data_IF_778966784622
#
_entry.id   IF_778966784622
#
_cell.length_a   1.000
_cell.length_b   1.000
_cell.length_c   1.000
_cell.angle_alpha   90.00
_cell.angle_beta   90.00
_cell.angle_gamma   90.00
#
_symmetry.space_group_name_H-M   'P 1'
#
loop_
_entity.id
_entity.type
_entity.pdbx_description
1 polymer ?
#
# COMPACT_ATOMS: atom_id res chain seq x y z
N UNK A 1 -41.05 3.01 -15.77
CA UNK A 1 -39.45 2.58 -15.22
C UNK A 1 -39.24 0.97 -15.65
N UNK A 2 -38.95 0.44 -16.15
CA UNK A 2 -39.28 -1.09 -16.57
C UNK A 2 -38.42 -1.80 -16.05
N UNK A 3 -38.89 -3.06 -14.87
CA UNK A 3 -38.44 -3.92 -14.78
C UNK A 3 -37.32 -4.82 -15.33
N UNK A 4 -37.48 -4.25 -16.38
CA UNK A 4 -36.20 -5.15 -17.28
C UNK A 4 -35.06 -3.89 -17.44
N UNK A 5 -35.41 -2.75 -17.38
CA UNK A 5 -33.91 -1.79 -16.55
C UNK A 5 -33.67 -1.99 -15.08
N UNK A 6 -34.61 -2.46 -14.19
CA UNK A 6 -34.09 -2.79 -13.09
C UNK A 6 -32.93 -4.03 -12.98
N UNK A 7 -33.37 -4.86 -13.55
CA UNK A 7 -32.89 -5.81 -13.91
C UNK A 7 -31.03 -5.48 -14.17
N UNK A 8 -31.63 -5.57 -15.61
CA UNK A 8 -29.74 -5.22 -15.70
C UNK A 8 -29.27 -4.45 -15.07
N UNK A 9 -29.82 -3.74 -14.47
CA UNK A 9 -28.99 -2.87 -13.49
C UNK A 9 -28.12 -3.36 -12.08
N UNK A 10 -28.88 -4.50 -11.95
CA UNK A 10 -28.88 -5.74 -10.72
C UNK A 10 -27.59 -6.35 -10.87
N UNK A 11 -27.80 -6.86 -12.53
CA UNK A 11 -27.12 -8.08 -12.96
C UNK A 11 -25.52 -6.87 -13.66
N UNK A 12 -25.37 -6.03 -14.07
CA UNK A 12 -24.22 -5.34 -14.16
C UNK A 12 -23.36 -5.36 -12.40
N UNK A 13 -24.52 -4.66 -11.32
CA UNK A 13 -23.67 -4.44 -10.42
C UNK A 13 -23.19 -5.77 -9.66
N UNK A 14 -24.17 -7.00 -9.88
CA UNK A 14 -23.62 -7.89 -9.11
C UNK A 14 -22.35 -8.61 -10.09
N UNK A 15 -22.22 -8.41 -11.50
CA UNK A 15 -20.67 -8.81 -12.45
C UNK A 15 -19.90 -7.70 -11.74
N UNK A 16 -19.66 -6.19 -11.30
CA UNK A 16 -18.64 -5.56 -11.14
C UNK A 16 -18.28 -5.95 -9.13
N UNK A 17 -19.11 -6.60 -8.74
CA UNK A 17 -18.83 -7.16 -7.03
C UNK A 17 -17.82 -8.44 -7.69
N UNK A 18 -18.08 -9.03 -8.08
CA UNK A 18 -17.69 -10.15 -8.59
C UNK A 18 -16.00 -10.45 -9.15
N UNK A 19 -15.91 -9.08 -10.25
CA UNK A 19 -14.36 -8.84 -10.49
C UNK A 19 -13.82 -8.05 -9.47
N UNK A 20 -14.74 -7.42 -9.08
CA UNK A 20 -13.71 -7.04 -7.64
C UNK A 20 -12.49 -7.97 -6.67
N UNK A 21 -13.39 -9.16 -6.36
CA UNK A 21 -12.85 -9.68 -5.75
C UNK A 21 -11.92 -10.90 -6.16
N UNK A 22 -11.52 -10.65 -7.41
CA UNK A 22 -10.12 -11.48 -8.28
C UNK A 22 -9.20 -11.30 -7.56
N UNK A 23 -8.93 -10.06 -7.49
CA UNK A 23 -7.52 -9.58 -7.22
C UNK A 23 -7.12 -10.11 -5.65
N UNK A 24 -8.10 -11.10 -4.86
CA UNK A 24 -7.52 -10.85 -3.27
C UNK A 24 -6.96 -12.17 -3.29
N UNK A 25 -5.82 -12.20 -4.01
CA UNK A 25 -4.58 -13.46 -3.61
C UNK A 25 -3.35 -13.19 -2.93
N UNK A 26 -2.95 -14.28 -2.27
CA UNK A 26 -1.71 -14.45 -1.36
C UNK A 26 -0.83 -14.58 -2.18
N UNK A 27 0.22 -13.22 -2.24
CA UNK A 27 1.32 -13.26 -2.90
C UNK A 27 3.02 -14.32 -2.67
N UNK A 28 2.77 -15.11 -3.32
CA UNK A 28 3.94 -15.83 -3.00
C UNK A 28 5.40 -15.52 -2.49
N UNK A 29 6.36 -15.74 -1.48
CA UNK A 29 8.03 -14.80 -1.23
C UNK A 29 8.78 -14.69 -2.74
N UNK A 30 8.75 -15.57 -3.53
CA UNK A 30 9.49 -15.26 -4.61
C UNK A 30 8.90 -14.75 -6.21
N UNK A 31 7.52 -14.33 -5.57
CA UNK A 31 6.63 -13.43 -6.69
C UNK A 31 7.05 -11.85 -6.26
N UNK A 32 7.73 -11.18 -5.43
CA UNK A 32 7.97 -10.24 -4.42
C UNK A 32 9.09 -9.23 -5.24
N UNK A 33 9.64 -10.24 -6.01
CA UNK A 33 10.98 -10.03 -6.54
C UNK A 33 10.66 -9.51 -8.07
N UNK A 34 9.88 -9.46 -8.22
CA UNK A 34 8.98 -9.40 -9.57
C UNK A 34 7.96 -8.11 -10.11
N UNK A 35 7.08 -8.14 -8.38
CA UNK A 35 6.12 -7.21 -8.10
C UNK A 35 6.24 -5.58 -7.59
N UNK A 36 7.44 -6.00 -6.28
CA UNK A 36 8.25 -5.02 -5.86
C UNK A 36 9.52 -4.15 -6.92
N UNK A 37 9.06 -3.51 -7.72
CA UNK A 37 9.79 -2.57 -8.81
C UNK A 37 10.60 -1.40 -7.68
N UNK A 38 11.77 -1.42 -7.84
CA UNK A 38 12.45 -0.04 -7.06
C UNK A 38 11.48 1.22 -7.77
N UNK A 39 11.43 1.32 -8.85
CA UNK A 39 10.53 2.56 -9.40
C UNK A 39 8.96 2.78 -8.85
N UNK A 40 8.79 1.85 -8.16
CA UNK A 40 7.26 1.82 -7.36
C UNK A 40 7.51 1.78 -5.35
N UNK A 41 8.89 1.93 -5.59
CA UNK A 41 9.13 2.39 -3.54
C UNK A 41 8.61 3.72 -3.52
N UNK A 42 7.79 3.66 -2.22
CA UNK A 42 7.33 4.89 -1.67
C UNK A 42 8.54 6.36 -1.36
N UNK A 43 9.83 5.73 -1.09
CA UNK A 43 11.21 6.13 -0.91
C UNK A 43 11.99 6.20 -1.93
N UNK A 44 12.48 6.48 -2.86
CA UNK A 44 13.30 6.56 -3.79
C UNK A 44 14.67 6.39 -3.51
N UNK A 45 15.03 6.90 -2.03
CA UNK A 45 16.63 7.06 -2.00
C UNK A 45 16.46 7.12 -0.75
N UNK A 46 16.45 5.65 -0.02
CA UNK A 46 16.05 5.32 1.39
C UNK A 46 17.42 5.78 2.20
N UNK A 47 18.82 5.59 2.00
CA UNK A 47 19.93 6.09 2.22
C UNK A 47 20.03 7.52 2.95
N UNK A 48 19.21 8.62 2.32
CA UNK A 48 19.32 9.90 2.05
C UNK A 48 18.31 10.51 2.92
N UNK A 49 17.08 9.39 2.91
CA UNK A 49 15.76 10.08 3.74
C UNK A 49 16.62 8.95 5.40
N UNK A 50 17.21 8.26 6.01
CA UNK A 50 17.74 7.83 7.27
C UNK A 50 18.82 8.74 7.16
N UNK A 51 19.24 9.19 6.49
CA UNK A 51 20.68 10.14 7.03
C UNK A 51 19.78 11.60 7.39
N UNK A 52 18.95 11.52 6.38
CA UNK A 52 18.10 13.22 7.12
C UNK A 52 17.39 13.27 8.72
N UNK A 53 16.39 11.72 8.78
CA UNK A 53 16.33 11.25 10.18
C UNK A 53 16.82 11.46 11.34
N UNK A 54 18.08 10.82 10.57
CA UNK A 54 18.86 11.25 11.83
C UNK A 54 19.81 12.22 12.68
N UNK A 55 19.64 13.23 11.22
CA UNK A 55 19.60 14.76 11.78
C UNK A 55 18.69 15.17 12.68
N UNK A 56 17.42 14.79 12.18
CA UNK A 56 16.09 15.38 12.92
C UNK A 56 15.73 14.67 14.06
N UNK A 57 16.27 13.68 14.18
CA UNK A 57 16.19 13.12 15.72
C UNK A 57 17.02 13.26 16.59
N UNK A 58 18.42 14.05 15.77
CA UNK A 58 19.50 14.23 16.96
C UNK A 58 19.35 16.01 17.46
N UNK A 59 18.96 16.46 16.55
CA UNK A 59 18.38 18.19 16.57
C UNK A 59 17.05 18.40 17.51
N UNK A 60 16.18 17.55 17.38
CA UNK A 60 14.53 17.83 18.02
C UNK A 60 14.27 16.69 19.06
N UNK A 61 15.33 15.81 18.92
CA UNK A 61 14.57 14.71 20.02
C UNK A 61 13.05 14.22 20.00
N UNK A 62 12.86 14.24 18.85
CA UNK A 62 11.68 13.71 18.25
C UNK A 62 11.83 11.83 18.37
N UNK A 63 10.78 11.21 18.76
CA UNK A 63 10.70 9.78 18.48
C UNK A 63 9.34 9.52 17.62
N UNK A 64 9.13 8.95 16.84
CA UNK A 64 8.76 8.08 16.20
C UNK A 64 8.45 8.74 14.37
N UNK A 65 9.75 8.18 13.51
CA UNK A 65 9.96 8.88 12.26
C UNK A 65 8.74 8.53 11.38
N UNK A 66 9.38 8.94 9.78
CA UNK A 66 8.28 9.30 8.91
C UNK A 66 8.21 8.29 8.30
N UNK A 67 8.09 6.96 8.97
CA UNK A 67 7.44 5.68 8.04
C UNK A 67 6.06 4.90 9.03
N UNK A 68 5.16 4.84 7.65
CA UNK A 68 3.93 4.49 7.77
C UNK A 68 3.94 3.01 7.33
N UNK A 69 4.22 2.30 8.20
CA UNK A 69 3.95 0.86 8.01
C UNK A 69 5.13 -0.27 8.33
N UNK A 70 6.24 0.06 9.72
CA UNK A 70 6.66 -0.81 10.15
C UNK A 70 7.17 -0.34 11.35
N UNK A 71 6.24 -1.52 12.35
CA UNK A 71 5.99 -1.37 13.98
C UNK A 71 7.49 -2.08 14.44
N UNK A 72 7.65 -1.00 15.44
CA UNK A 72 8.83 -1.61 16.63
C UNK A 72 8.89 -0.46 17.84
N UNK A 73 8.80 -1.04 19.14
CA UNK A 73 9.38 0.03 19.90
C UNK A 73 10.55 1.15 19.77
N UNK A 74 10.34 2.29 19.67
CA UNK A 74 10.60 3.84 18.78
C UNK A 74 12.40 3.74 19.35
N UNK A 75 12.96 2.78 19.43
CA UNK A 75 14.59 2.67 20.10
C UNK A 75 15.10 2.60 18.70
N UNK A 76 15.56 3.61 17.61
CA UNK A 76 16.70 3.57 16.95
C UNK A 76 17.76 4.13 17.86
#
# INVERSE_FOLDING_TARGET
MDRSVALCFKLAAALALSVGLIGCGTVQPWQKGNLAKEDMAFDPDPLQTRFAEHTYHSKEGATGGLSVGGGGCGCN
#
